data_IF_252878676812
#
_entry.id   IF_252878676812
#
_cell.length_a   1.000
_cell.length_b   1.000
_cell.length_c   1.000
_cell.angle_alpha   90.00
_cell.angle_beta   90.00
_cell.angle_gamma   90.00
#
_symmetry.space_group_name_H-M   'P 1'
#
loop_
_entity.id
_entity.type
_entity.pdbx_description
1 polymer ?
#
# COMPACT_ATOMS: atom_id res chain seq x y z
N UNK A 1 24.14 0.21 8.60
CA UNK A 1 23.10 1.65 8.66
C UNK A 1 23.29 2.48 9.60
N UNK A 2 23.67 3.74 10.00
CA UNK A 2 23.45 4.82 10.98
C UNK A 2 22.59 4.49 11.95
N UNK A 3 22.99 4.77 12.77
CA UNK A 3 21.71 4.42 14.15
C UNK A 3 20.43 5.23 14.02
N UNK A 4 20.14 6.52 13.24
CA UNK A 4 19.53 7.24 13.00
C UNK A 4 18.52 6.96 11.69
N UNK A 5 19.33 6.47 10.90
CA UNK A 5 18.85 6.17 9.59
C UNK A 5 18.14 5.51 9.32
N UNK A 6 17.30 4.77 9.95
CA UNK A 6 15.83 4.18 9.38
C UNK A 6 15.16 5.12 9.92
N UNK A 7 14.80 5.40 11.01
CA UNK A 7 13.85 6.45 11.17
C UNK A 7 13.85 7.56 10.76
N UNK A 8 14.84 8.02 10.00
CA UNK A 8 14.96 9.37 8.84
C UNK A 8 14.60 8.67 7.85
N UNK A 9 14.76 7.61 7.40
CA UNK A 9 14.31 6.81 5.71
C UNK A 9 12.53 7.03 6.04
N UNK A 10 11.71 6.37 7.29
CA UNK A 10 10.28 6.06 7.67
C UNK A 10 9.54 7.63 7.31
N UNK A 11 10.36 8.58 8.23
CA UNK A 11 9.52 10.01 7.87
C UNK A 11 9.26 10.32 6.24
N UNK A 12 9.87 9.63 5.36
CA UNK A 12 10.27 10.10 4.08
C UNK A 12 9.89 9.34 3.26
N UNK A 13 9.36 8.23 3.18
CA UNK A 13 8.71 7.53 2.43
C UNK A 13 7.06 8.00 1.75
N UNK A 14 6.98 7.75 0.47
CA UNK A 14 6.21 8.60 -0.51
C UNK A 14 5.91 7.23 -1.55
N UNK A 15 4.92 7.05 -1.35
CA UNK A 15 4.49 6.17 -2.77
C UNK A 15 3.74 6.41 -3.88
N UNK A 16 3.52 7.42 -3.75
CA UNK A 16 3.30 8.23 -5.20
C UNK A 16 3.58 9.44 -5.81
N UNK A 17 3.44 9.77 -7.18
CA UNK A 17 4.06 10.92 -7.38
C UNK A 17 3.04 12.08 -7.53
N UNK A 18 3.04 13.46 -6.78
CA UNK A 18 2.07 14.37 -6.52
C UNK A 18 1.41 15.27 -7.58
N UNK A 19 2.48 15.06 -8.62
CA UNK A 19 1.80 15.56 -10.45
C UNK A 19 0.53 15.21 -10.74
N UNK A 20 0.24 13.39 -9.90
CA UNK A 20 -0.62 12.50 -10.82
C UNK A 20 -1.54 12.22 -10.06
N UNK A 21 -1.87 12.74 -9.08
CA UNK A 21 -2.72 12.46 -8.13
C UNK A 21 -3.79 12.57 -7.98
N UNK A 22 -4.40 11.99 -8.01
CA UNK A 22 -6.04 11.95 -8.36
C UNK A 22 -6.86 12.53 -6.86
N UNK A 23 -7.32 13.54 -6.29
CA UNK A 23 -7.82 14.37 -5.30
C UNK A 23 -9.05 13.29 -4.91
N UNK A 24 -10.03 12.98 -5.45
CA UNK A 24 -10.97 12.27 -5.36
C UNK A 24 -10.75 10.90 -4.86
N UNK A 25 -9.59 10.60 -5.09
CA UNK A 25 -9.11 9.15 -4.29
C UNK A 25 -8.64 9.23 -3.13
N UNK A 26 -9.39 8.57 -1.63
CA UNK A 26 -8.33 8.60 -0.63
C UNK A 26 -7.45 8.15 -0.45
N UNK A 27 -7.58 6.85 -0.77
CA UNK A 27 -6.12 6.54 -1.21
C UNK A 27 -5.09 6.58 -2.51
N UNK A 28 -5.01 7.30 -2.86
CA UNK A 28 -3.99 8.09 -4.04
C UNK A 28 -2.67 8.18 -3.56
N UNK A 29 -2.24 8.23 -2.14
CA UNK A 29 -1.15 8.32 -1.84
C UNK A 29 -0.15 6.65 -1.90
N UNK A 30 -1.01 5.91 -1.73
CA UNK A 30 -0.57 4.11 -1.65
C UNK A 30 -1.18 3.89 -2.96
N UNK A 31 -1.75 4.16 -3.29
CA UNK A 31 -2.78 3.27 -4.66
C UNK A 31 -1.84 2.70 -5.45
N UNK A 32 -0.54 3.79 -6.33
CA UNK A 32 0.43 2.92 -7.23
C UNK A 32 0.82 1.36 -6.23
N UNK A 33 0.86 1.71 -5.05
CA UNK A 33 2.14 0.53 -3.96
C UNK A 33 1.06 -0.75 -4.34
N UNK A 34 -0.64 -0.20 -3.94
CA UNK A 34 -1.10 -1.40 -3.78
C UNK A 34 -1.43 -2.27 -5.06
N UNK A 35 -1.60 -1.12 -6.26
CA UNK A 35 -1.43 -1.98 -7.54
C UNK A 35 -0.72 -2.79 -8.01
N UNK A 36 0.44 -2.13 -7.81
CA UNK A 36 2.35 -3.10 -7.69
C UNK A 36 1.73 -4.14 -7.42
N UNK A 37 1.62 -4.63 -6.23
CA UNK A 37 1.26 -5.99 -5.30
C UNK A 37 0.03 -6.03 -6.11
N UNK A 38 -1.33 -5.96 -6.11
CA UNK A 38 -2.05 -6.81 -7.20
C UNK A 38 -1.87 -7.28 -8.19
N UNK A 39 -1.23 -6.46 -9.32
CA UNK A 39 -0.63 -6.82 -10.39
C UNK A 39 0.57 -7.95 -10.22
N UNK A 40 1.28 -8.00 -9.83
CA UNK A 40 2.51 -9.30 -8.81
C UNK A 40 1.74 -10.58 -8.44
N UNK A 41 1.21 -9.92 -7.48
CA UNK A 41 1.00 -11.22 -6.38
C UNK A 41 -1.08 -12.01 -7.42
N UNK A 42 -1.41 -11.67 -8.25
CA UNK A 42 -2.14 -11.97 -8.95
C UNK A 42 -1.80 -13.06 -10.32
N UNK A 43 -0.27 -12.80 -10.99
CA UNK A 43 -0.04 -13.33 -11.80
C UNK A 43 0.89 -14.38 -11.09
N UNK A 44 1.19 -14.61 -9.65
CA UNK A 44 1.65 -15.63 -9.02
C UNK A 44 0.95 -16.66 -8.09
N UNK A 45 -0.56 -16.12 -8.81
CA UNK A 45 -1.55 -17.19 -7.55
C UNK A 45 -1.85 -18.02 -9.04
N UNK A 46 -1.74 -19.29 -8.47
CA UNK A 46 -2.90 -20.56 -9.53
C UNK A 46 -4.27 -20.58 -8.27
N UNK A 47 -5.05 -20.42 -8.64
CA UNK A 47 -6.12 -20.61 -7.59
C UNK A 47 -6.48 -21.91 -7.88
N UNK A 48 -7.03 -22.29 -6.73
CA UNK A 48 -7.36 -24.08 -6.84
C UNK A 48 -9.00 -23.93 -6.58
N UNK A 49 -9.54 -24.82 -6.96
CA UNK A 49 -11.41 -24.76 -7.00
C UNK A 49 -11.86 -24.24 -5.90
N UNK A 50 -10.89 -23.72 -4.82
CA UNK A 50 -12.30 -23.20 -3.58
C UNK A 50 -11.14 -22.22 -3.28
N UNK A 51 -11.77 -20.77 -3.32
CA UNK A 51 -11.56 -19.93 -2.77
C UNK A 51 -12.08 -19.18 -1.97
N UNK A 52 -11.80 -18.54 -0.67
CA UNK A 52 -12.59 -17.91 0.22
C UNK A 52 -12.32 -16.29 0.38
N UNK A 53 -12.94 -15.81 0.65
CA UNK A 53 -12.70 -14.20 0.62
C UNK A 53 -13.56 -13.47 1.88
N UNK A 54 -12.85 -13.06 2.46
CA UNK A 54 -13.29 -12.36 3.47
C UNK A 54 -12.29 -11.41 3.90
N UNK A 55 -13.10 -9.99 5.10
CA UNK A 55 -12.06 -9.16 5.22
C UNK A 55 -10.77 -9.03 6.18
N UNK A 56 -10.43 -8.36 6.21
CA UNK A 56 -9.13 -7.93 7.28
C UNK A 56 -9.10 -6.74 7.62
N UNK A 57 -9.22 -6.73 8.98
CA UNK A 57 -8.66 -5.35 9.52
C UNK A 57 -7.49 -4.96 9.82
N UNK A 58 -7.02 -3.79 9.71
CA UNK A 58 -5.42 -3.43 10.10
C UNK A 58 -5.93 -1.94 11.22
N UNK A 59 -5.17 -2.29 12.23
CA UNK A 59 -5.54 -1.27 13.13
C UNK A 59 -4.71 -0.06 13.18
N UNK A 60 -5.08 0.69 12.97
CA UNK A 60 -4.81 2.18 12.90
C UNK A 60 -5.18 3.27 14.25
N UNK A 61 -4.45 3.79 14.70
CA UNK A 61 -4.79 4.57 15.70
C UNK A 61 -4.52 6.08 15.11
N UNK A 62 -3.94 6.38 14.39
CA UNK A 62 -4.21 8.07 13.67
C UNK A 62 -5.12 8.27 12.81
N UNK A 63 -5.22 9.85 12.64
CA UNK A 63 -6.02 10.16 11.66
C UNK A 63 -6.02 9.76 10.16
N UNK A 64 -7.12 9.19 9.70
CA UNK A 64 -7.37 9.40 8.35
C UNK A 64 -7.76 10.75 7.71
N UNK A 65 -6.74 11.06 7.24
CA UNK A 65 -7.41 12.63 6.69
C UNK A 65 -7.99 12.21 5.13
#
# INVERSE_FOLDING_TARGET
MPLNRFDQLCKHLHFFDPNSANVKDKLHEVRPFIKILQENLAKLLHPWQALSVDEAMITFYGRLL
#
